data_IF_550593975392
#
_entry.id   IF_550593975392
#
_cell.length_a   1.000
_cell.length_b   1.000
_cell.length_c   1.000
_cell.angle_alpha   90.00
_cell.angle_beta   90.00
_cell.angle_gamma   90.00
#
_symmetry.space_group_name_H-M   'P 1'
#
loop_
_entity.id
_entity.type
_entity.pdbx_description
1 polymer ?
#
# COMPACT_ATOMS: atom_id res chain seq x y z
N UNK A 1 -10.90 27.35 22.94
CA UNK A 1 -9.85 26.39 22.47
C UNK A 1 -11.10 24.99 22.30
N UNK A 2 -11.11 24.30 21.32
CA UNK A 2 -11.38 23.27 21.17
C UNK A 2 -11.01 22.09 20.54
N UNK A 3 -11.29 21.05 21.93
CA UNK A 3 -10.91 19.82 21.74
C UNK A 3 -11.60 19.06 21.07
N UNK A 4 -10.70 18.37 20.21
CA UNK A 4 -10.97 17.82 19.09
C UNK A 4 -10.95 16.30 19.61
N UNK A 5 -12.91 16.33 19.58
CA UNK A 5 -12.82 14.47 19.98
C UNK A 5 -12.68 13.82 19.35
N UNK A 6 -11.56 12.82 19.38
CA UNK A 6 -11.22 11.65 18.21
C UNK A 6 -12.74 10.97 18.85
N UNK A 7 -12.71 11.02 17.28
CA UNK A 7 -14.00 10.02 16.86
C UNK A 7 -13.93 8.49 17.21
N UNK A 8 -15.12 8.09 18.36
CA UNK A 8 -14.89 6.98 19.41
C UNK A 8 -15.60 5.72 18.00
N UNK A 9 -14.51 4.72 17.79
CA UNK A 9 -15.23 3.71 16.65
C UNK A 9 -16.48 2.70 16.90
N UNK A 10 -17.47 3.11 16.44
CA UNK A 10 -18.83 2.73 16.75
C UNK A 10 -18.50 0.78 16.64
N UNK A 11 -18.73 0.67 17.72
CA UNK A 11 -19.56 -0.65 18.20
C UNK A 11 -21.02 -0.94 17.81
N UNK A 12 -20.97 -1.83 17.26
CA UNK A 12 -22.27 -2.80 17.06
C UNK A 12 -22.62 -3.18 15.75
N UNK A 13 -21.65 -2.96 14.57
CA UNK A 13 -22.36 -4.04 13.49
C UNK A 13 -20.67 -4.83 12.78
N UNK A 14 -21.42 -6.17 13.10
CA UNK A 14 -19.95 -7.46 12.53
C UNK A 14 -19.79 -6.95 11.23
N UNK A 15 -19.08 -6.12 10.94
CA UNK A 15 -18.85 -5.88 9.32
C UNK A 15 -18.43 -6.64 8.53
N UNK A 16 -18.18 -6.47 7.73
CA UNK A 16 -17.15 -6.83 6.28
C UNK A 16 -15.63 -6.38 6.89
N UNK A 17 -15.63 -5.26 7.88
CA UNK A 17 -14.65 -4.48 8.26
C UNK A 17 -13.56 -5.64 9.42
N UNK A 18 -14.38 -6.73 10.18
CA UNK A 18 -13.82 -7.21 11.07
C UNK A 18 -13.53 -8.96 10.63
N UNK A 19 -12.39 -9.16 10.48
CA UNK A 19 -11.37 -10.38 10.13
C UNK A 19 -11.41 -11.02 11.12
N UNK A 20 -12.33 -12.72 11.15
CA UNK A 20 -11.36 -13.57 11.78
C UNK A 20 -10.50 -14.51 11.24
N UNK A 21 -9.18 -14.96 12.19
CA UNK A 21 -8.68 -15.36 11.95
C UNK A 21 -7.95 -16.58 13.17
N UNK A 22 -6.92 -17.30 13.07
CA UNK A 22 -6.67 -18.11 13.94
C UNK A 22 -6.17 -17.53 15.30
N UNK A 23 -6.16 -16.52 15.01
CA UNK A 23 -5.61 -15.89 16.38
C UNK A 23 -6.74 -14.84 16.87
N UNK A 24 -7.98 -14.92 17.11
CA UNK A 24 -8.68 -13.86 17.02
C UNK A 24 -9.92 -13.06 15.95
N UNK A 25 -10.38 -11.70 16.91
CA UNK A 25 -10.64 -10.76 15.60
C UNK A 25 -10.23 -10.11 15.91
N UNK A 26 -10.04 -9.44 14.71
CA UNK A 26 -9.22 -7.83 14.19
C UNK A 26 -10.39 -7.14 13.14
N UNK A 27 -9.75 -5.61 13.52
CA UNK A 27 -10.53 -4.97 12.76
C UNK A 27 -9.62 -4.44 11.33
N UNK A 28 -9.89 -4.62 10.47
CA UNK A 28 -8.88 -4.82 8.80
C UNK A 28 -8.07 -3.25 9.17
N UNK A 29 -8.96 -2.05 9.68
CA UNK A 29 -7.94 -0.88 9.93
C UNK A 29 -6.85 -0.50 10.82
N UNK A 30 -6.90 -1.94 12.33
CA UNK A 30 -6.18 -2.20 13.18
C UNK A 30 -5.02 -2.86 12.51
N UNK A 31 -5.09 -3.49 10.84
CA UNK A 31 -3.80 -4.41 10.68
C UNK A 31 -2.65 -3.16 10.25
N UNK A 32 -1.62 -3.03 10.62
CA UNK A 32 -0.44 -2.16 10.83
C UNK A 32 0.65 -2.29 9.85
N UNK A 33 0.62 -2.93 9.25
CA UNK A 33 1.60 -3.93 9.05
C UNK A 33 1.28 -4.41 7.57
N UNK A 34 1.78 -4.48 6.01
CA UNK A 34 1.29 -5.05 5.17
C UNK A 34 1.62 -6.70 5.10
N UNK A 35 2.57 -6.96 5.65
CA UNK A 35 3.66 -8.71 6.16
C UNK A 35 2.01 -9.05 7.01
N UNK A 36 1.89 -8.18 8.00
CA UNK A 36 0.66 -8.85 8.44
C UNK A 36 -0.92 -9.33 7.99
N UNK A 37 -0.82 -8.12 7.40
CA UNK A 37 -2.61 -8.30 6.47
C UNK A 37 -2.24 -9.22 5.62
N UNK A 38 -0.84 -9.55 4.71
CA UNK A 38 -0.45 -10.55 3.75
C UNK A 38 -0.62 -12.07 4.73
N UNK A 39 -0.28 -11.86 5.74
CA UNK A 39 -0.24 -13.46 6.75
C UNK A 39 -1.96 -13.93 7.09
N UNK A 40 -2.39 -12.98 7.03
CA UNK A 40 -4.21 -13.18 7.92
C UNK A 40 -4.81 -13.29 5.82
N UNK A 41 -4.48 -12.72 5.53
CA UNK A 41 -5.22 -12.69 3.76
C UNK A 41 -4.66 -14.33 3.31
N UNK A 42 -3.17 -14.88 3.16
CA UNK A 42 -2.34 -16.26 3.47
C UNK A 42 -3.72 -17.06 3.50
N UNK A 43 -4.40 -16.86 5.37
CA UNK A 43 -4.87 -17.51 6.34
C UNK A 43 -6.14 -17.54 6.12
N UNK A 44 -7.20 -16.69 5.18
CA UNK A 44 -8.53 -16.61 4.65
C UNK A 44 -8.19 -17.46 3.59
N UNK A 45 -7.44 -17.89 2.88
CA UNK A 45 -7.61 -17.76 1.13
C UNK A 45 -7.10 -19.46 1.42
N UNK A 46 -6.34 -19.42 2.75
CA UNK A 46 -6.44 -21.59 2.81
C UNK A 46 -7.22 -22.54 3.81
N UNK A 47 -8.42 -20.76 4.29
CA UNK A 47 -9.60 -21.34 5.25
C UNK A 47 -10.29 -21.62 3.94
N UNK A 48 -10.52 -20.75 2.97
CA UNK A 48 -11.66 -20.68 1.69
C UNK A 48 -11.60 -22.01 0.99
N UNK A 49 -10.16 -22.28 0.62
CA UNK A 49 -9.74 -23.59 -0.45
C UNK A 49 -10.08 -24.62 0.34
N UNK A 50 -10.15 -24.84 1.88
CA UNK A 50 -10.12 -26.27 2.94
C UNK A 50 -12.03 -26.25 2.66
N UNK A 51 -12.52 -25.32 2.78
CA UNK A 51 -13.85 -25.48 2.58
C UNK A 51 -14.48 -25.84 1.27
N UNK A 52 -14.14 -25.33 0.16
CA UNK A 52 -14.15 -25.53 -1.11
C UNK A 52 -14.12 -27.05 -1.52
N UNK A 53 -12.72 -27.92 -0.57
CA UNK A 53 -12.08 -29.26 -1.17
C UNK A 53 -13.56 -30.04 -0.43
N UNK A 54 -14.05 -29.65 0.83
CA UNK A 54 -15.00 -30.41 1.59
C UNK A 54 -16.14 -30.18 0.77
N UNK A 55 -16.54 -29.47 0.26
CA UNK A 55 -17.71 -29.40 -0.87
C UNK A 55 -17.66 -29.89 -1.94
N UNK A 56 -16.45 -30.07 -2.48
CA UNK A 56 -16.13 -30.96 -3.55
C UNK A 56 -16.05 -32.33 -3.51
N UNK A 57 -15.68 -32.98 -2.23
CA UNK A 57 -15.52 -34.13 -2.17
C UNK A 57 -16.40 -34.78 -1.02
N UNK A 58 -17.42 -34.04 -1.10
CA UNK A 58 -18.50 -34.47 -0.32
C UNK A 58 -18.14 -34.91 1.47
N UNK A 59 -17.37 -34.38 2.06
CA UNK A 59 -16.68 -34.37 3.38
C UNK A 59 -17.25 -33.41 4.20
N UNK A 60 -18.95 -33.99 4.60
CA UNK A 60 -20.08 -33.43 5.44
C UNK A 60 -19.72 -34.49 6.29
N UNK A 61 -19.79 -33.67 7.68
CA UNK A 61 -19.53 -34.11 8.91
C UNK A 61 -21.29 -34.98 9.15
N UNK A 62 -21.05 -36.50 8.83
CA UNK A 62 -22.53 -36.89 8.97
C UNK A 62 -23.18 -36.97 9.98
N UNK A 63 -22.33 -36.19 11.19
CA UNK A 63 -22.93 -35.84 12.74
C UNK A 63 -23.48 -34.61 12.46
N UNK A 64 -23.28 -33.78 11.89
CA UNK A 64 -23.92 -32.46 11.52
C UNK A 64 -24.98 -31.44 10.09
N UNK A 65 -26.02 -31.68 10.42
CA UNK A 65 -27.06 -31.48 8.90
C UNK A 65 -26.65 -29.73 8.89
N UNK A 66 -26.06 -29.53 10.11
CA UNK A 66 -26.14 -27.53 9.70
C UNK A 66 -24.93 -27.31 9.30
N UNK A 67 -23.88 -28.09 9.07
CA UNK A 67 -22.48 -28.01 8.87
C UNK A 67 -22.09 -26.85 7.58
N UNK A 68 -23.11 -27.79 6.72
CA UNK A 68 -23.49 -27.50 5.32
C UNK A 68 -23.89 -25.94 5.27
N UNK A 69 -24.58 -25.22 5.59
CA UNK A 69 -25.36 -23.98 5.84
C UNK A 69 -23.95 -23.03 6.85
N UNK A 70 -23.34 -23.20 7.64
CA UNK A 70 -22.24 -23.14 8.10
C UNK A 70 -21.50 -22.53 7.35
N UNK A 71 -21.14 -23.54 6.61
CA UNK A 71 -19.79 -23.61 6.04
C UNK A 71 -20.14 -22.60 4.62
N UNK A 72 -21.20 -22.62 4.06
CA UNK A 72 -21.70 -21.36 3.24
C UNK A 72 -21.30 -19.92 3.40
N UNK A 73 -21.93 -20.01 4.85
CA UNK A 73 -22.05 -18.32 5.68
C UNK A 73 -20.74 -18.13 6.06
N UNK A 74 -19.88 -19.16 6.32
CA UNK A 74 -18.39 -19.07 6.42
C UNK A 74 -17.49 -18.60 5.22
N UNK A 75 -17.83 -19.34 4.71
CA UNK A 75 -17.26 -19.16 2.87
C UNK A 75 -17.83 -17.44 2.19
N UNK A 76 -19.02 -17.44 2.35
CA UNK A 76 -19.44 -15.85 1.84
C UNK A 76 -18.96 -14.54 3.05
N UNK A 77 -18.80 -15.02 3.82
CA UNK A 77 -18.03 -13.86 5.03
C UNK A 77 -16.39 -13.61 4.45
N UNK A 78 -16.21 -14.55 4.29
CA UNK A 78 -14.15 -15.02 3.69
C UNK A 78 -14.41 -14.15 2.72
N UNK A 79 -15.29 -14.42 1.51
CA UNK A 79 -14.71 -14.16 0.19
C UNK A 79 -15.24 -11.80 -0.22
N UNK A 80 -16.28 -11.61 1.18
CA UNK A 80 -16.40 -10.50 1.07
C UNK A 80 -15.20 -9.28 2.08
N UNK A 81 -14.73 -10.21 2.58
CA UNK A 81 -13.55 -9.73 3.97
C UNK A 81 -12.29 -9.42 2.53
N UNK A 82 -12.13 -10.32 1.69
CA UNK A 82 -11.09 -10.10 0.57
C UNK A 82 -10.50 -9.05 0.15
N UNK A 83 -11.65 -8.06 -0.04
CA UNK A 83 -11.34 -7.01 -1.49
C UNK A 83 -10.91 -6.03 -0.34
N UNK A 84 -11.47 -5.79 0.79
CA UNK A 84 -11.26 -4.74 2.27
C UNK A 84 -9.78 -4.96 2.30
N UNK A 85 -9.70 -6.57 2.58
CA UNK A 85 -7.90 -6.76 3.24
C UNK A 85 -7.28 -6.70 2.10
N UNK A 86 -7.46 -6.90 1.09
CA UNK A 86 -6.70 -6.37 -0.47
C UNK A 86 -6.22 -5.17 -0.56
N UNK A 87 -6.80 -4.01 -0.34
CA UNK A 87 -6.67 -2.85 -0.52
C UNK A 87 -6.25 -2.08 0.48
N UNK A 88 -6.52 -2.57 1.83
CA UNK A 88 -5.85 -2.06 3.20
C UNK A 88 -3.92 -2.51 2.67
N UNK A 89 -3.72 -3.70 2.81
CA UNK A 89 -2.43 -4.26 2.13
C UNK A 89 -1.63 -3.24 1.02
N UNK A 90 -2.67 -2.76 0.34
CA UNK A 90 -2.01 -2.12 -1.06
C UNK A 90 -1.84 -0.52 -0.75
N UNK A 91 -2.70 -0.08 0.30
CA UNK A 91 -2.38 0.98 1.03
C UNK A 91 -1.19 1.02 1.94
N UNK A 92 -1.07 0.06 3.32
CA UNK A 92 0.36 -0.43 3.53
C UNK A 92 1.59 -0.21 3.15
N UNK A 93 1.72 -1.33 1.83
CA UNK A 93 2.58 -1.32 0.64
C UNK A 93 2.99 0.05 0.13
N UNK A 94 1.69 1.41 -0.17
CA UNK A 94 2.32 2.46 -0.53
C UNK A 94 3.19 3.70 0.85
N UNK A 95 2.32 3.45 2.08
CA UNK A 95 2.96 3.85 3.35
C UNK A 95 4.26 3.74 3.15
N UNK A 96 4.46 2.19 3.57
CA UNK A 96 5.70 1.69 3.71
C UNK A 96 7.25 1.80 2.61
N UNK A 97 6.66 1.99 1.76
CA UNK A 97 7.28 2.48 0.34
C UNK A 97 7.32 4.01 0.08
N UNK A 98 7.07 4.81 1.24
CA UNK A 98 7.01 6.31 1.27
C UNK A 98 8.17 7.04 2.21
N UNK A 99 7.72 5.65 3.56
CA UNK A 99 8.54 5.52 4.26
C UNK A 99 10.40 4.89 4.51
N UNK A 100 10.50 4.25 3.22
CA UNK A 100 11.72 4.06 3.74
C UNK A 100 12.28 4.69 1.81
N UNK A 101 13.37 4.97 2.47
CA UNK A 101 14.65 5.42 1.34
C UNK A 101 14.87 4.83 0.31
N UNK A 102 14.72 4.65 -1.05
CA UNK A 102 14.96 3.84 -2.08
C UNK A 102 16.23 2.94 -1.99
N UNK A 103 15.40 1.78 -1.69
CA UNK A 103 16.68 0.63 -1.83
C UNK A 103 17.55 0.42 -2.49
N UNK A 104 19.00 0.18 -2.31
CA UNK A 104 19.92 0.11 -2.32
C UNK A 104 20.09 -0.18 -4.46
N UNK A 105 18.93 -1.11 -4.70
CA UNK A 105 19.23 -1.14 -6.57
C UNK A 105 18.45 0.68 -6.71
N UNK A 106 17.46 1.17 -6.72
CA UNK A 106 16.69 2.51 -7.44
C UNK A 106 18.18 3.76 -6.37
N UNK A 107 18.98 3.32 -5.33
CA UNK A 107 20.22 4.49 -4.98
C UNK A 107 20.70 4.54 -6.49
N UNK A 108 21.47 3.00 -6.97
CA UNK A 108 21.80 3.46 -7.89
C UNK A 108 21.76 3.46 -9.38
N UNK A 109 20.03 3.32 -9.43
CA UNK A 109 19.33 3.57 -10.55
C UNK A 109 19.19 5.11 -10.31
N UNK A 110 18.93 5.82 -9.42
CA UNK A 110 18.96 7.05 -9.19
C UNK A 110 20.31 7.47 -9.50
N UNK A 111 21.76 7.47 -8.50
CA UNK A 111 22.93 7.61 -9.13
C UNK A 111 23.55 7.80 -10.77
N UNK A 112 22.70 6.40 -11.44
CA UNK A 112 23.22 6.68 -12.80
C UNK A 112 22.32 7.42 -13.40
N UNK A 113 21.44 7.96 -13.11
CA UNK A 113 20.08 9.02 -13.69
C UNK A 113 21.17 10.40 -13.74
N UNK A 114 21.14 10.72 -12.23
CA UNK A 114 21.65 11.57 -11.89
C UNK A 114 23.38 12.13 -12.94
N UNK A 115 24.05 11.07 -12.69
CA UNK A 115 25.78 11.30 -13.35
C UNK A 115 25.28 11.15 -15.01
N UNK A 116 24.45 10.86 -15.66
CA UNK A 116 23.83 11.04 -17.04
C UNK A 116 23.50 12.41 -17.26
N UNK A 117 22.27 12.92 -15.99
CA UNK A 117 22.28 14.41 -15.95
C UNK A 117 23.30 15.64 -15.94
N UNK A 118 24.00 15.44 -14.82
CA UNK A 118 25.45 16.06 -14.54
C UNK A 118 26.34 15.97 -15.93
N UNK A 119 26.62 14.49 -17.03
CA UNK A 119 27.05 15.17 -17.84
C UNK A 119 27.24 15.76 -19.04
N UNK A 120 25.51 15.46 -19.09
CA UNK A 120 25.29 16.13 -20.16
C UNK A 120 24.84 17.51 -19.95
N UNK A 121 24.83 18.17 -18.63
CA UNK A 121 24.53 19.75 -18.69
C UNK A 121 26.24 20.35 -18.66
N UNK A 122 27.05 19.33 -18.59
CA UNK A 122 28.60 19.95 -18.37
C UNK A 122 28.97 20.07 -20.01
N UNK A 123 28.45 19.14 -20.78
CA UNK A 123 28.40 18.97 -22.22
C UNK A 123 28.07 20.05 -22.27
N UNK A 124 27.02 20.33 -22.14
CA UNK A 124 25.67 21.88 -22.95
C UNK A 124 26.88 22.93 -22.58
N UNK A 125 27.51 23.36 -21.07
CA UNK A 125 28.14 24.11 -20.73
C UNK A 125 29.41 24.57 -21.47
N UNK A 126 29.92 23.49 -21.98
CA UNK A 126 31.17 23.60 -22.55
C UNK A 126 30.87 24.30 -24.20
N UNK A 127 29.63 23.62 -24.82
CA UNK A 127 28.95 24.41 -25.93
C UNK A 127 28.47 25.57 -26.14
N UNK A 128 27.56 26.20 -25.01
CA UNK A 128 27.02 27.22 -24.87
C UNK A 128 27.60 28.18 -24.42
N UNK A 129 27.32 29.66 -25.12
CA UNK A 129 28.02 30.64 -23.95
C UNK A 129 26.99 31.16 -23.02
N UNK A 130 27.65 31.32 -21.35
CA UNK A 130 27.27 31.55 -20.01
C UNK A 130 25.34 32.21 -20.43
N UNK A 131 25.44 33.52 -21.27
CA UNK A 131 24.09 34.06 -21.45
C UNK A 131 23.53 33.22 -21.87
N UNK A 132 23.42 32.05 -22.78
CA UNK A 132 22.53 31.18 -23.34
C UNK A 132 22.03 30.31 -22.05
N UNK A 133 23.39 29.90 -21.53
CA UNK A 133 23.02 28.94 -20.50
C UNK A 133 21.74 29.77 -19.17
N UNK A 134 22.18 30.60 -18.91
CA UNK A 134 21.50 31.57 -17.83
C UNK A 134 19.51 31.79 -18.95
N UNK A 135 19.64 32.23 -19.93
CA UNK A 135 18.53 32.10 -20.73
C UNK A 135 18.00 30.78 -20.29
N UNK A 136 18.28 29.65 -20.82
CA UNK A 136 17.74 28.23 -21.22
C UNK A 136 17.53 27.43 -19.63
N UNK A 137 17.80 28.41 -18.41
CA UNK A 137 17.61 28.14 -17.14
C UNK A 137 16.33 28.65 -16.60
N UNK A 138 16.06 30.28 -16.96
CA UNK A 138 15.14 31.14 -16.46
C UNK A 138 13.83 30.32 -17.41
N UNK A 139 13.94 30.45 -19.04
CA UNK A 139 13.14 29.56 -19.56
C UNK A 139 12.55 27.79 -19.00
N UNK A 140 13.24 27.03 -18.22
CA UNK A 140 13.35 25.91 -17.88
C UNK A 140 12.27 26.21 -16.18
N UNK A 141 12.64 27.13 -15.80
CA UNK A 141 12.03 27.44 -14.49
C UNK A 141 10.52 27.74 -14.62
N UNK A 142 10.05 28.65 -15.90
CA UNK A 142 8.85 28.74 -16.46
C UNK A 142 8.02 27.78 -16.98
N UNK A 143 8.64 26.78 -17.66
CA UNK A 143 7.89 25.81 -17.87
C UNK A 143 7.76 24.67 -16.86
N UNK A 144 8.30 24.61 -15.81
CA UNK A 144 8.44 23.56 -14.70
C UNK A 144 8.54 24.15 -13.53
N UNK A 145 7.87 25.05 -12.84
CA UNK A 145 7.88 25.89 -11.58
C UNK A 145 7.96 24.78 -10.61
N UNK A 146 7.50 23.72 -10.45
CA UNK A 146 7.11 22.63 -9.38
C UNK A 146 8.99 22.16 -9.36
N UNK A 147 9.21 21.65 -10.73
CA UNK A 147 10.90 21.42 -10.41
C UNK A 147 11.83 22.28 -9.73
N UNK A 148 11.63 24.09 -9.20
CA UNK A 148 12.39 25.00 -9.06
C UNK A 148 11.53 25.21 -7.60
N UNK A 149 10.68 25.01 -7.68
CA UNK A 149 10.03 25.47 -5.98
C UNK A 149 10.94 24.85 -4.80
N UNK A 150 12.13 23.98 -4.61
CA UNK A 150 12.82 23.04 -3.44
C UNK A 150 14.06 24.22 -3.08
N UNK A 151 14.39 24.96 -3.51
CA UNK A 151 15.69 26.08 -3.39
C UNK A 151 15.67 26.87 -2.25
N UNK A 152 14.28 27.35 -2.11
CA UNK A 152 13.65 28.20 -1.51
C UNK A 152 13.84 27.79 0.04
N UNK A 153 13.48 26.89 0.21
CA UNK A 153 12.80 26.51 1.79
C UNK A 153 14.37 25.61 2.38
N UNK A 154 15.61 25.85 2.07
CA UNK A 154 16.90 25.45 2.53
C UNK A 154 17.70 26.48 3.08
N UNK A 155 17.52 27.84 4.00
CA UNK A 155 18.31 28.51 4.63
C UNK A 155 17.29 29.19 5.92
N UNK A 156 17.39 28.41 7.00
CA UNK A 156 17.16 29.23 8.19
C UNK A 156 18.36 28.00 9.17
#
# INVERSE_FOLDING_TARGET
>A
MIVARTPQPTQGVRGVNVVLYSGGELHIDDIETAAQGQAILDEIDGAISTIEDQFAHGVTSEKDPSWRARAEIALKRKRRQRPRLQQRIGELRRAERQVLPPSGKHLADYERREARRRAFIDAAKQMLDAEMVTEIWARAAEQAPDAFAELEASHD
#
